data_IF_346083110322
#
_entry.id   IF_346083110322
#
_cell.length_a   1.000
_cell.length_b   1.000
_cell.length_c   1.000
_cell.angle_alpha   90.00
_cell.angle_beta   90.00
_cell.angle_gamma   90.00
#
_symmetry.space_group_name_H-M   'P 1'
#
loop_
_entity.id
_entity.type
_entity.pdbx_description
1 polymer ?
#
# COMPACT_ATOMS: atom_id res chain seq x y z
N UNK A 1 -21.52 13.18 -0.90
CA UNK A 1 -20.45 12.28 -0.05
C UNK A 1 -19.96 13.73 0.64
N UNK A 2 -19.00 13.49 1.67
CA UNK A 2 -18.18 14.62 2.58
C UNK A 2 -16.55 14.07 2.54
N UNK A 3 -16.23 14.82 3.59
CA UNK A 3 -14.53 14.76 4.04
C UNK A 3 -15.22 14.62 5.23
N UNK A 4 -14.29 13.49 5.53
CA UNK A 4 -14.02 13.05 7.22
C UNK A 4 -12.68 12.94 7.52
N UNK A 5 -12.93 13.10 9.19
CA UNK A 5 -11.74 12.79 9.53
C UNK A 5 -11.82 11.32 10.29
N UNK A 6 -10.83 10.46 10.81
CA UNK A 6 -10.68 9.25 11.41
C UNK A 6 -10.72 9.83 12.87
N UNK A 7 -11.07 9.40 13.93
CA UNK A 7 -11.42 9.46 15.37
C UNK A 7 -10.66 8.33 16.24
N UNK A 8 -11.09 6.93 15.54
CA UNK A 8 -10.81 5.91 15.78
C UNK A 8 -10.79 4.80 14.90
N UNK A 9 -10.13 3.49 14.80
CA UNK A 9 -9.95 2.49 14.27
C UNK A 9 -9.65 1.12 14.74
N UNK A 10 -11.11 0.20 14.67
CA UNK A 10 -10.93 -1.19 15.30
C UNK A 10 -9.96 -1.96 13.84
N UNK A 11 -8.98 -2.35 13.88
CA UNK A 11 -8.23 -3.07 12.53
C UNK A 11 -8.97 -4.41 12.75
N UNK A 12 -9.24 -5.33 13.48
CA UNK A 12 -9.26 -6.70 13.44
C UNK A 12 -11.20 -6.47 12.61
N UNK A 13 -11.80 -5.40 12.94
CA UNK A 13 -12.86 -5.62 12.58
C UNK A 13 -13.83 -4.68 11.38
N UNK A 14 -12.37 -3.79 10.53
CA UNK A 14 -12.24 -3.02 9.57
C UNK A 14 -13.38 -2.01 10.06
N UNK A 15 -13.84 -1.39 11.12
CA UNK A 15 -14.46 -0.24 11.76
C UNK A 15 -14.09 1.21 11.99
N UNK A 16 -14.24 2.07 11.26
CA UNK A 16 -13.62 3.31 12.27
C UNK A 16 -14.84 4.24 12.94
N UNK A 17 -14.83 4.60 13.88
CA UNK A 17 -15.57 6.15 13.87
C UNK A 17 -15.04 7.32 12.95
N UNK A 18 -15.86 7.96 12.41
CA UNK A 18 -15.76 9.48 11.55
C UNK A 18 -16.20 10.59 12.11
N UNK A 19 -15.57 11.49 11.79
CA UNK A 19 -16.37 12.84 11.98
C UNK A 19 -16.21 13.42 10.85
N UNK A 20 -17.42 14.07 9.82
CA UNK A 20 -17.54 14.72 9.31
C UNK A 20 -16.78 16.10 9.57
N UNK A 21 -16.17 16.86 8.49
CA UNK A 21 -16.01 17.74 8.19
C UNK A 21 -16.61 19.33 7.70
N UNK A 22 -17.60 18.99 7.22
CA UNK A 22 -18.31 19.89 6.89
C UNK A 22 -19.49 20.42 7.75
N UNK A 23 -19.15 20.97 7.72
CA UNK A 23 -20.65 21.79 9.24
C UNK A 23 -21.89 22.13 8.65
N UNK A 24 -23.33 22.09 9.06
CA UNK A 24 -24.57 22.58 9.31
C UNK A 24 -24.69 23.64 8.85
N UNK A 25 -25.20 24.21 8.33
CA UNK A 25 -25.74 25.74 8.63
C UNK A 25 -27.35 25.83 8.81
N UNK A 26 -27.76 26.18 10.04
CA UNK A 26 -28.83 26.22 10.36
C UNK A 26 -30.01 26.87 9.80
N UNK A 27 -30.67 27.25 9.89
CA UNK A 27 -32.13 28.55 9.17
C UNK A 27 -31.88 29.88 9.70
N UNK A 28 -31.47 29.65 11.07
CA UNK A 28 -30.55 30.96 11.68
C UNK A 28 -29.59 31.29 11.79
N UNK A 29 -28.28 30.76 10.46
CA UNK A 29 -27.54 30.89 10.04
C UNK A 29 -26.11 30.48 10.89
N UNK A 30 -26.82 29.57 12.04
CA UNK A 30 -25.59 29.45 12.92
C UNK A 30 -25.05 27.82 12.52
N UNK A 31 -23.53 27.68 12.73
CA UNK A 31 -22.73 26.62 12.37
C UNK A 31 -22.71 25.63 13.49
N UNK A 32 -23.40 24.50 12.74
CA UNK A 32 -23.36 23.28 13.76
C UNK A 32 -22.32 22.55 13.42
N UNK A 33 -21.58 21.78 13.92
CA UNK A 33 -20.86 20.56 14.02
C UNK A 33 -21.40 19.61 13.75
N UNK A 34 -21.35 18.53 12.93
CA UNK A 34 -21.83 17.41 12.31
C UNK A 34 -21.76 16.16 13.88
N UNK A 35 -22.42 15.98 14.26
CA UNK A 35 -21.99 14.41 15.43
C UNK A 35 -21.00 13.30 14.66
N UNK A 36 -20.36 12.53 15.81
CA UNK A 36 -19.27 10.94 15.22
C UNK A 36 -20.48 10.45 14.33
N UNK A 37 -19.64 9.30 13.51
CA UNK A 37 -20.44 8.65 13.24
C UNK A 37 -19.50 7.04 13.68
N UNK A 38 -20.21 6.72 13.83
CA UNK A 38 -19.45 5.34 14.64
C UNK A 38 -19.70 3.72 13.76
N UNK A 39 -18.63 2.81 13.77
CA UNK A 39 -19.26 1.81 13.27
C UNK A 39 -19.42 1.84 11.36
N UNK A 40 -18.51 2.79 10.98
CA UNK A 40 -18.41 3.18 9.81
C UNK A 40 -17.64 1.94 8.77
N UNK A 41 -17.89 0.97 7.69
CA UNK A 41 -17.16 0.32 7.63
C UNK A 41 -15.43 1.08 6.97
N UNK A 42 -14.55 0.44 6.74
CA UNK A 42 -13.59 1.55 6.11
C UNK A 42 -13.12 0.63 4.50
N UNK A 43 -12.97 0.84 3.30
CA UNK A 43 -12.64 0.62 2.32
C UNK A 43 -11.36 -0.12 2.23
N UNK A 44 -11.14 -1.27 1.86
CA UNK A 44 -10.03 -1.73 1.84
C UNK A 44 -10.24 -2.45 0.19
N UNK A 45 -9.28 -2.00 -0.52
CA UNK A 45 -8.90 -3.05 -2.25
C UNK A 45 -8.77 -4.53 -1.84
N UNK A 46 -9.68 -5.26 -2.37
CA UNK A 46 -9.29 -6.71 -2.07
C UNK A 46 -10.51 -7.66 -3.00
N UNK A 47 -10.07 -8.51 -3.29
CA UNK A 47 -11.30 -9.84 -3.83
C UNK A 47 -9.84 -10.84 -4.10
N UNK A 48 -10.73 -12.22 -4.67
CA UNK A 48 -9.74 -13.16 -5.37
C UNK A 48 -8.44 -13.65 -4.18
N UNK A 49 -9.04 -13.31 -3.51
CA UNK A 49 -7.83 -14.00 -1.82
C UNK A 49 -6.76 -13.01 -1.72
N UNK A 50 -7.01 -11.89 -2.38
CA UNK A 50 -5.82 -10.49 -2.09
C UNK A 50 -6.21 -9.71 -1.38
N UNK A 51 -5.58 -8.75 -0.14
CA UNK A 51 -6.14 -7.33 -0.01
C UNK A 51 -4.64 -6.09 0.04
N UNK A 52 -5.58 -5.41 0.02
CA UNK A 52 -4.19 -4.33 0.16
C UNK A 52 -4.76 -3.69 1.21
N UNK A 53 -3.69 -3.20 2.68
CA UNK A 53 -4.70 -2.55 3.69
C UNK A 53 -3.76 -1.47 3.63
N UNK A 54 -4.22 -0.65 3.94
CA UNK A 54 -3.66 0.94 4.68
C UNK A 54 -3.67 0.91 6.09
N UNK A 55 -2.22 1.35 6.76
CA UNK A 55 -2.55 1.42 8.26
C UNK A 55 -2.81 2.64 8.45
N UNK A 56 -4.66 2.91 8.67
CA UNK A 56 -5.24 3.85 9.34
C UNK A 56 -5.38 4.07 10.89
N UNK A 57 -4.99 5.31 11.30
CA UNK A 57 -5.05 6.49 11.88
C UNK A 57 -5.74 7.02 12.62
N UNK A 58 -5.44 7.40 13.75
CA UNK A 58 -6.39 8.52 14.35
C UNK A 58 -6.23 9.94 13.71
N UNK A 59 -7.11 10.66 13.29
CA UNK A 59 -6.33 11.71 12.53
C UNK A 59 -6.12 12.09 10.61
N UNK A 60 -6.35 10.77 10.22
CA UNK A 60 -6.19 10.47 8.91
C UNK A 60 -7.75 10.55 8.13
N UNK A 61 -7.51 11.37 6.74
CA UNK A 61 -8.54 11.93 6.21
C UNK A 61 -9.66 10.96 5.13
N UNK A 62 -10.33 11.12 4.85
CA UNK A 62 -10.76 10.65 3.93
C UNK A 62 -12.37 10.83 3.16
N UNK A 63 -12.75 10.07 2.73
CA UNK A 63 -14.54 10.60 2.05
C UNK A 63 -15.44 9.61 3.02
N UNK A 64 -16.49 10.10 3.35
CA UNK A 64 -17.52 9.51 4.07
C UNK A 64 -19.11 9.49 2.91
N UNK A 65 -19.01 8.40 2.75
CA UNK A 65 -20.38 8.16 1.35
C UNK A 65 -21.10 7.00 2.56
N UNK A 66 -22.52 8.44 2.50
CA UNK A 66 -23.85 7.38 2.85
C UNK A 66 -23.89 6.20 1.58
N UNK A 67 -24.75 4.78 1.88
CA UNK A 67 -25.29 4.26 1.27
C UNK A 67 -26.85 4.24 0.97
N UNK A 68 -27.64 3.97 -0.25
CA UNK A 68 -28.52 4.06 -0.40
C UNK A 68 -29.49 3.87 1.00
N UNK A 69 -29.61 2.42 1.57
CA UNK A 69 -30.30 2.24 2.48
C UNK A 69 -29.25 1.32 3.59
N UNK A 70 -29.96 1.05 4.72
CA UNK A 70 -29.06 0.52 5.96
C UNK A 70 -28.66 -0.44 5.82
N UNK A 71 -27.26 -0.72 6.46
CA UNK A 71 -26.60 -1.82 5.75
C UNK A 71 -26.49 -2.99 7.27
N UNK A 72 -27.25 -2.09 8.52
CA UNK A 72 -26.89 -2.92 9.60
C UNK A 72 -26.82 -4.63 9.34
N UNK A 73 -27.64 -5.28 8.83
CA UNK A 73 -27.60 -6.89 8.80
C UNK A 73 -26.81 -7.10 7.67
N UNK A 74 -26.46 -6.41 6.71
CA UNK A 74 -25.50 -6.96 5.81
C UNK A 74 -24.38 -7.27 6.51
N UNK A 75 -24.07 -5.75 7.66
CA UNK A 75 -22.38 -5.96 8.23
C UNK A 75 -22.47 -7.20 8.99
N UNK A 76 -23.57 -7.85 9.47
CA UNK A 76 -23.65 -9.09 10.67
C UNK A 76 -23.36 -9.95 9.37
N UNK A 77 -24.20 -10.57 8.46
CA UNK A 77 -24.33 -12.15 7.56
C UNK A 77 -23.58 -11.76 6.37
N UNK A 78 -22.92 -10.79 6.04
CA UNK A 78 -22.47 -10.70 4.74
C UNK A 78 -23.16 -11.16 3.25
N UNK A 79 -24.64 -11.52 3.66
CA UNK A 79 -25.85 -11.76 2.91
C UNK A 79 -26.58 -11.15 2.27
N UNK A 80 -27.31 -11.39 1.42
CA UNK A 80 -28.98 -10.62 1.14
C UNK A 80 -29.49 -10.37 2.22
N UNK A 81 -29.79 -9.39 2.55
CA UNK A 81 -30.61 -9.09 3.94
C UNK A 81 -31.48 -7.59 2.89
N UNK A 82 -32.58 -7.45 3.49
CA UNK A 82 -33.24 -6.34 3.68
C UNK A 82 -33.06 -4.99 4.72
N UNK A 83 -33.43 -3.81 4.37
CA UNK A 83 -32.20 -2.71 5.05
C UNK A 83 -33.47 -3.11 6.41
N UNK A 84 -33.00 -2.82 7.77
CA UNK A 84 -33.03 -3.40 8.89
C UNK A 84 -34.17 -1.95 9.53
N UNK A 85 -33.87 -0.63 8.77
CA UNK A 85 -34.66 0.56 8.84
C UNK A 85 -34.58 1.28 7.59
N UNK A 86 -35.82 2.33 7.82
CA UNK A 86 -36.16 2.69 6.32
C UNK A 86 -35.51 3.83 6.02
N UNK A 87 -34.29 4.23 6.70
CA UNK A 87 -32.93 5.74 6.55
C UNK A 87 -33.14 5.06 5.20
N UNK A 88 -32.46 6.50 4.74
CA UNK A 88 -31.91 6.37 2.93
C UNK A 88 -30.75 7.60 2.77
N UNK A 89 -29.95 6.91 2.28
CA UNK A 89 -28.82 8.04 2.23
C UNK A 89 -28.38 9.12 3.55
N UNK A 90 -28.52 7.88 4.92
CA UNK A 90 -27.78 8.59 5.91
C UNK A 90 -26.10 7.96 6.33
N UNK A 91 -25.60 8.66 6.99
CA UNK A 91 -23.76 8.62 7.09
C UNK A 91 -23.91 7.89 8.31
N UNK A 92 -25.14 7.64 9.32
CA UNK A 92 -25.15 6.23 9.76
C UNK A 92 -24.87 4.60 9.15
N UNK A 93 -25.49 5.03 7.87
CA UNK A 93 -25.20 3.73 6.82
C UNK A 93 -24.36 4.01 6.25
N UNK A 94 -22.77 4.63 6.11
CA UNK A 94 -22.17 4.83 5.18
C UNK A 94 -20.76 4.06 5.19
N UNK A 95 -19.81 4.10 4.28
CA UNK A 95 -18.40 3.95 4.04
C UNK A 95 -17.84 4.84 3.97
N UNK A 96 -16.40 4.42 4.34
CA UNK A 96 -15.51 5.37 4.82
C UNK A 96 -14.45 4.89 3.72
N UNK A 97 -13.95 5.83 2.82
CA UNK A 97 -12.87 6.11 1.98
C UNK A 97 -11.47 6.59 1.74
N UNK A 98 -10.73 5.87 2.56
CA UNK A 98 -9.51 6.43 2.99
C UNK A 98 -8.81 7.37 1.78
N UNK A 99 -8.12 8.60 2.05
CA UNK A 99 -8.19 9.87 0.99
C UNK A 99 -7.03 10.43 1.83
N UNK A 100 -5.73 10.94 0.75
CA UNK A 100 -5.00 11.49 1.14
C UNK A 100 -5.23 13.00 1.15
N UNK A 101 -7.04 12.92 0.26
CA UNK A 101 -7.35 14.58 -0.13
C UNK A 101 -6.09 15.57 -0.86
N UNK A 102 -6.04 16.82 -0.12
CA UNK A 102 -5.18 17.52 -0.74
C UNK A 102 -3.97 17.73 0.42
N UNK A 103 -3.79 16.79 0.70
CA UNK A 103 -2.39 16.71 1.30
C UNK A 103 -1.21 16.63 0.47
N UNK A 104 -0.45 17.53 0.23
CA UNK A 104 0.68 17.71 -0.68
C UNK A 104 1.68 16.67 -0.50
N UNK A 105 1.86 15.49 -0.81
CA UNK A 105 3.02 14.65 -0.80
C UNK A 105 3.93 14.79 -1.85
N UNK A 106 5.37 14.97 -1.74
CA UNK A 106 5.99 15.33 -2.69
C UNK A 106 6.86 13.82 -3.23
N UNK A 107 6.25 13.97 -4.53
CA UNK A 107 6.99 12.91 -5.29
C UNK A 107 8.29 12.99 -5.71
N UNK A 108 9.56 12.42 -5.91
CA UNK A 108 10.54 12.17 -6.39
C UNK A 108 10.60 12.97 -7.64
N UNK A 109 11.20 14.35 -8.46
CA UNK A 109 11.56 14.72 -9.39
C UNK A 109 11.35 13.72 -10.73
N UNK A 110 12.08 12.76 -10.57
CA UNK A 110 12.25 11.18 -11.40
C UNK A 110 10.87 10.41 -11.37
N UNK A 111 9.86 10.70 -10.36
CA UNK A 111 8.64 9.68 -10.45
C UNK A 111 7.40 10.30 -11.13
N UNK A 112 7.36 11.63 -11.08
CA UNK A 112 5.98 12.22 -11.18
C UNK A 112 5.44 12.19 -12.41
N UNK A 113 5.51 11.16 -12.97
CA UNK A 113 5.30 10.77 -14.55
C UNK A 113 4.95 9.11 -14.40
N UNK A 114 5.00 8.80 -13.56
CA UNK A 114 5.40 7.24 -12.91
C UNK A 114 3.86 6.67 -12.26
N UNK A 115 3.74 5.51 -11.92
CA UNK A 115 2.75 5.12 -11.10
C UNK A 115 3.44 4.50 -9.79
N UNK A 116 3.23 5.25 -8.68
CA UNK A 116 4.15 5.06 -7.44
C UNK A 116 3.43 4.52 -6.30
N UNK A 117 4.04 4.00 -5.37
CA UNK A 117 3.36 3.35 -4.15
C UNK A 117 4.52 3.58 -3.35
N UNK A 118 4.13 4.83 -1.98
CA UNK A 118 5.24 5.17 -1.37
C UNK A 118 4.88 5.47 0.21
N UNK A 119 5.41 5.76 0.84
CA UNK A 119 4.95 6.40 2.32
C UNK A 119 5.06 7.65 2.21
N UNK A 120 4.41 8.55 2.95
CA UNK A 120 4.22 10.10 3.45
C UNK A 120 5.32 10.73 2.91
N UNK A 121 6.47 10.12 3.37
CA UNK A 121 7.70 10.65 3.08
C UNK A 121 8.51 10.59 1.93
N UNK A 122 8.08 9.57 1.12
CA UNK A 122 9.12 9.03 -0.49
C UNK A 122 10.26 8.60 0.12
N UNK A 123 10.35 7.84 1.14
CA UNK A 123 11.56 7.13 1.38
C UNK A 123 12.09 5.64 1.14
N UNK A 124 10.51 5.08 1.35
CA UNK A 124 10.08 3.90 0.78
C UNK A 124 9.19 3.89 -0.04
N UNK A 125 9.91 3.19 -1.95
CA UNK A 125 8.76 3.35 -2.34
C UNK A 125 9.26 2.07 -3.41
N UNK A 126 7.88 2.11 -4.19
CA UNK A 126 7.96 1.34 -5.59
C UNK A 126 7.75 1.68 -6.80
N UNK A 127 8.18 2.23 -7.37
CA UNK A 127 7.71 3.18 -8.61
C UNK A 127 7.89 2.31 -10.32
N UNK A 128 6.63 2.16 -10.88
CA UNK A 128 6.97 1.31 -12.37
C UNK A 128 6.90 2.58 -12.91
N UNK A 129 8.06 1.96 -13.95
CA UNK A 129 8.74 2.84 -14.89
C UNK A 129 7.96 2.42 -16.11
N UNK A 130 8.27 2.69 -17.43
CA UNK A 130 7.66 2.41 -18.51
C UNK A 130 8.45 1.31 -18.99
N UNK A 131 9.98 1.53 -18.64
CA UNK A 131 10.73 0.27 -19.00
C UNK A 131 11.59 -0.41 -17.68
N UNK A 132 11.29 0.20 -16.71
CA UNK A 132 11.71 -0.55 -15.62
C UNK A 132 10.88 -0.26 -14.50
N UNK A 133 11.13 -1.24 -13.38
CA UNK A 133 10.60 -1.33 -11.97
C UNK A 133 11.59 -0.56 -10.76
N UNK A 134 11.68 0.83 -10.26
CA UNK A 134 12.34 1.07 -9.24
C UNK A 134 12.09 0.77 -7.91
N UNK A 135 12.49 0.32 -7.27
CA UNK A 135 12.63 0.06 -5.82
C UNK A 135 13.53 1.05 -4.89
N UNK A 136 12.92 1.79 -3.53
CA UNK A 136 14.07 2.58 -3.36
C UNK A 136 13.70 2.13 -1.48
N UNK A 137 14.36 1.45 -0.57
CA UNK A 137 13.74 1.62 0.39
C UNK A 137 15.52 1.34 1.76
N UNK A 138 15.85 1.54 2.65
CA UNK A 138 17.02 1.50 3.30
C UNK A 138 17.29 -0.30 3.23
N UNK A 139 16.55 -1.16 3.51
CA UNK A 139 16.26 -2.39 3.30
C UNK A 139 15.52 -2.88 2.53
N UNK A 140 15.71 -4.60 2.22
CA UNK A 140 14.80 -5.21 1.90
C UNK A 140 15.12 -6.57 2.27
N UNK A 141 13.76 -6.84 3.15
CA UNK A 141 14.03 -8.24 4.44
C UNK A 141 13.48 -9.43 3.42
N UNK A 142 13.24 -10.64 3.29
CA UNK A 142 12.85 -11.46 2.99
C UNK A 142 12.82 -12.39 4.12
N UNK A 143 11.77 -13.24 4.82
CA UNK A 143 11.56 -13.73 6.30
C UNK A 143 12.40 -12.86 7.41
N UNK A 144 12.64 -11.41 7.02
CA UNK A 144 13.52 -11.27 8.62
C UNK A 144 13.62 -9.68 8.28
N UNK A 145 13.72 -9.17 8.94
CA UNK A 145 14.25 -7.39 9.30
C UNK A 145 15.73 -7.65 8.90
N UNK A 146 15.84 -6.75 7.58
CA UNK A 146 17.61 -6.58 7.20
C UNK A 146 18.50 -5.84 8.29
N UNK A 147 19.42 -6.57 8.55
CA UNK A 147 20.87 -6.02 9.34
C UNK A 147 20.86 -4.85 8.69
N UNK A 148 20.99 -3.63 9.47
CA UNK A 148 20.83 -2.22 8.96
C UNK A 148 22.47 -2.15 8.31
N UNK A 149 23.27 -2.90 7.89
CA UNK A 149 24.03 -3.12 6.74
C UNK A 149 24.20 -3.54 5.40
N UNK A 150 22.65 -3.94 5.49
CA UNK A 150 22.15 -5.02 4.49
C UNK A 150 21.29 -4.10 3.49
N UNK A 151 21.65 -3.96 2.41
CA UNK A 151 20.29 -3.48 1.22
C UNK A 151 19.15 -4.82 0.89
N UNK A 152 20.19 -5.85 0.98
CA UNK A 152 19.13 -7.13 0.93
C UNK A 152 19.41 -8.43 1.81
N UNK A 153 18.87 -8.44 2.54
CA UNK A 153 19.07 -9.92 3.80
C UNK A 153 17.69 -11.08 3.37
N UNK A 154 18.15 -12.38 3.32
CA UNK A 154 17.13 -13.55 3.48
C UNK A 154 17.56 -14.22 4.55
N UNK A 155 16.67 -14.48 5.58
CA UNK A 155 16.85 -15.60 6.18
C UNK A 155 15.66 -16.87 6.14
N UNK A 156 16.22 -18.24 6.34
CA UNK A 156 15.80 -19.21 6.38
C UNK A 156 16.41 -20.53 6.85
N UNK A 157 15.84 -21.90 7.24
CA UNK A 157 16.18 -23.05 7.73
C UNK A 157 16.16 -24.05 6.27
N UNK A 158 14.85 -23.68 5.76
CA UNK A 158 15.00 -24.91 4.86
C UNK A 158 14.95 -24.34 3.36
N UNK A 159 15.26 -23.83 3.26
CA UNK A 159 15.54 -23.17 1.86
C UNK A 159 17.07 -21.87 1.58
N UNK A 160 17.32 -22.09 0.34
CA UNK A 160 18.65 -21.36 -0.21
C UNK A 160 18.48 -20.52 -0.90
N UNK A 161 19.15 -19.56 -1.09
CA UNK A 161 19.05 -18.25 -1.61
C UNK A 161 19.31 -18.77 -2.82
N UNK A 162 19.21 -17.69 -4.19
CA UNK A 162 19.44 -18.21 -5.38
C UNK A 162 20.04 -16.13 -5.85
N UNK A 163 20.98 -15.72 -5.19
CA UNK A 163 21.13 -14.20 -5.44
C UNK A 163 21.72 -13.39 -6.40
N UNK A 164 22.28 -14.88 -7.47
CA UNK A 164 22.83 -14.41 -8.79
C UNK A 164 22.19 -14.83 -9.51
N UNK A 165 21.83 -13.91 -11.18
CA UNK A 165 21.41 -14.57 -12.21
C UNK A 165 22.04 -16.64 -12.66
N UNK A 166 21.25 -16.99 -13.31
CA UNK A 166 21.88 -18.51 -13.83
C UNK A 166 22.55 -18.55 -15.21
N UNK A 167 23.49 -18.85 -15.54
CA UNK A 167 23.47 -18.62 -17.04
C UNK A 167 24.52 -19.49 -17.78
N UNK A 168 24.96 -20.07 -18.82
CA UNK A 168 25.82 -20.39 -19.27
C UNK A 168 27.39 -19.60 -19.33
N UNK A 169 28.66 -20.01 -19.82
CA UNK A 169 29.78 -19.47 -19.76
C UNK A 169 29.44 -18.79 -20.96
N UNK A 170 28.76 -19.48 -22.57
CA UNK A 170 28.91 -18.33 -23.36
C UNK A 170 27.91 -17.23 -23.44
N UNK A 171 26.52 -17.42 -22.54
CA UNK A 171 25.36 -16.39 -22.25
C UNK A 171 25.95 -15.49 -21.11
N UNK A 172 27.26 -15.53 -20.63
CA UNK A 172 27.81 -14.66 -19.29
C UNK A 172 28.49 -13.63 -20.34
N UNK A 173 29.26 -14.58 -21.19
CA UNK A 173 30.11 -13.39 -21.87
C UNK A 173 29.23 -12.54 -23.18
N UNK A 174 28.07 -12.61 -23.42
CA UNK A 174 27.76 -12.28 -24.45
C UNK A 174 27.04 -11.03 -23.47
N UNK A 175 26.84 -10.74 -22.52
CA UNK A 175 26.30 -9.78 -21.71
C UNK A 175 27.11 -8.30 -22.31
N UNK A 176 26.43 -7.14 -22.77
CA UNK A 176 27.17 -6.05 -23.18
C UNK A 176 27.78 -5.45 -22.04
N UNK A 177 28.68 -4.55 -22.08
CA UNK A 177 29.47 -3.59 -21.65
C UNK A 177 28.96 -4.22 -19.83
N UNK A 178 29.61 -5.24 -19.66
CA UNK A 178 29.83 -5.86 -18.10
C UNK A 178 30.05 -4.82 -17.12
N UNK A 179 29.95 -4.51 -15.93
CA UNK A 179 30.23 -3.32 -14.77
C UNK A 179 31.02 -4.34 -14.00
N UNK A 180 32.14 -3.40 -12.79
CA UNK A 180 32.75 -4.35 -12.03
C UNK A 180 31.89 -4.88 -11.00
N UNK A 181 31.96 -5.80 -9.91
CA UNK A 181 30.66 -6.53 -9.89
C UNK A 181 29.92 -7.05 -9.53
N UNK A 182 29.45 -6.97 -11.05
CA UNK A 182 28.84 -8.29 -11.56
C UNK A 182 28.59 -9.22 -11.23
N UNK A 183 27.59 -9.86 -10.32
CA UNK A 183 28.08 -12.00 -10.03
C UNK A 183 27.20 -12.39 -10.75
N UNK A 184 26.93 -13.56 -11.24
CA UNK A 184 26.42 -14.62 -11.87
C UNK A 184 26.63 -15.93 -11.29
N UNK A 185 25.79 -16.82 -11.60
CA UNK A 185 26.11 -18.18 -10.93
C UNK A 185 26.48 -19.03 -12.47
N UNK A 186 27.38 -19.20 -13.20
CA UNK A 186 27.81 -19.98 -14.15
C UNK A 186 27.15 -21.95 -14.10
N UNK A 187 26.30 -21.76 -15.07
CA UNK A 187 25.84 -23.50 -15.27
C UNK A 187 27.05 -24.31 -16.01
N UNK A 188 28.42 -23.57 -16.67
CA UNK A 188 29.05 -24.60 -17.61
C UNK A 188 30.35 -24.64 -16.34
N UNK A 189 30.62 -24.13 -15.56
CA UNK A 189 31.72 -24.23 -14.85
C UNK A 189 31.22 -24.46 -12.96
N UNK A 190 29.98 -24.51 -13.15
CA UNK A 190 28.63 -24.92 -11.63
C UNK A 190 30.00 -23.90 -10.48
N UNK A 191 29.70 -22.48 -10.63
CA UNK A 191 30.14 -21.57 -9.24
C UNK A 191 29.56 -20.32 -9.90
N UNK A 192 30.30 -19.33 -9.18
CA UNK A 192 29.97 -17.91 -9.04
C UNK A 192 31.26 -17.37 -10.15
N UNK A 193 31.12 -16.76 -10.97
CA UNK A 193 31.86 -15.91 -11.69
C UNK A 193 31.22 -14.24 -11.48
N UNK A 194 32.57 -13.25 -10.77
CA UNK A 194 32.13 -11.90 -10.75
C UNK A 194 33.60 -11.56 -11.57
N UNK A 195 32.56 -10.44 -12.03
CA UNK A 195 33.49 -9.48 -13.27
C UNK A 195 34.51 -8.68 -12.73
N UNK A 196 35.75 -8.61 -12.62
CA UNK A 196 36.71 -7.69 -11.97
C UNK A 196 37.01 -6.55 -13.01
N UNK A 197 36.37 -5.87 -13.46
CA UNK A 197 35.89 -4.70 -14.85
C UNK A 197 37.09 -4.90 -16.08
N UNK A 198 37.83 -5.71 -15.71
CA UNK A 198 38.42 -6.57 -17.67
C UNK A 198 37.64 -8.36 -17.74
N UNK A 199 37.95 -8.98 -17.17
CA UNK A 199 36.95 -10.46 -17.25
C UNK A 199 36.34 -10.91 -16.11
N UNK A 200 35.79 -12.34 -16.45
CA UNK A 200 35.01 -12.75 -15.70
C UNK A 200 36.02 -14.31 -14.71
N UNK A 201 36.41 -13.94 -13.41
CA UNK A 201 36.88 -14.87 -12.70
C UNK A 201 35.53 -15.63 -11.84
#
# INVERSE_FOLDING_TARGET
MLPAQVISYAAATNLAQVQPLIVMVTTDNIQVKRGQIASVPVYQYGGGGFVAKNPITKGDLGWIKANDRDISLFKQSHLSAPPNTQRKHSFSDAMFFPDTMFQGFTFAGEDVDNFVIQNKAGTVKISWWQNLIKMVAPGVGINTTPNANAYFDVAGTTKASMPFPRMTTGQRDAIPSPTEGMCVWNLSTHGISVYNGSVWS
#
